data_IF_053159869288
#
_entry.id   IF_053159869288
#
_cell.length_a   1.000
_cell.length_b   1.000
_cell.length_c   1.000
_cell.angle_alpha   90.00
_cell.angle_beta   90.00
_cell.angle_gamma   90.00
#
_symmetry.space_group_name_H-M   'P 1'
#
loop_
_entity.id
_entity.type
_entity.pdbx_description
1 polymer ?
#
# COMPACT_ATOMS: atom_id res chain seq x y z
N UNK A 1 3.98 5.55 -16.44
CA UNK A 1 3.08 5.12 -16.24
C UNK A 1 2.90 3.57 -16.13
N UNK A 2 2.45 2.98 -15.83
CA UNK A 2 2.74 1.64 -15.35
C UNK A 2 2.59 0.67 -16.98
N UNK A 3 2.72 -0.05 -17.06
CA UNK A 3 1.94 -1.40 -18.51
C UNK A 3 1.15 -1.97 -17.40
N UNK A 4 0.53 -2.50 -18.17
CA UNK A 4 -0.45 -3.82 -18.07
C UNK A 4 -0.41 -5.14 -17.39
N UNK A 5 1.22 -5.38 -17.61
CA UNK A 5 2.06 -6.13 -16.99
C UNK A 5 1.93 -5.66 -15.24
N UNK A 6 2.74 -4.45 -15.04
CA UNK A 6 2.91 -4.10 -13.53
C UNK A 6 1.60 -3.36 -13.40
N UNK A 7 0.83 -3.41 -14.27
CA UNK A 7 -0.31 -2.90 -12.90
C UNK A 7 -0.40 -4.26 -12.17
N UNK A 8 -0.76 -5.70 -13.29
CA UNK A 8 -1.07 -6.79 -12.69
C UNK A 8 -0.35 -7.05 -10.97
N UNK A 9 0.96 -6.91 -11.54
CA UNK A 9 2.09 -7.52 -10.60
C UNK A 9 2.13 -6.45 -9.23
N UNK A 10 1.90 -5.20 -9.74
CA UNK A 10 1.68 -4.32 -8.32
C UNK A 10 0.27 -4.18 -7.59
N UNK A 11 -0.87 -4.69 -8.27
CA UNK A 11 -1.82 -5.43 -7.40
C UNK A 11 -1.49 -6.24 -6.65
N UNK A 12 -0.86 -7.82 -7.39
CA UNK A 12 -0.92 -8.78 -6.73
C UNK A 12 -0.05 -8.33 -5.15
N UNK A 13 0.97 -7.30 -5.37
CA UNK A 13 1.90 -6.98 -4.37
C UNK A 13 1.52 -6.50 -3.69
N UNK A 14 0.45 -5.80 -3.33
CA UNK A 14 -0.38 -4.97 -2.50
C UNK A 14 -1.54 -5.79 -1.86
N UNK A 15 -1.96 -6.76 -2.17
CA UNK A 15 -3.07 -7.80 -2.11
C UNK A 15 -2.45 -8.54 -1.11
N UNK A 16 -1.21 -9.26 -1.76
CA UNK A 16 -0.29 -10.47 -0.81
C UNK A 16 0.19 -9.69 0.42
N UNK A 17 0.76 -8.53 0.47
CA UNK A 17 0.75 -7.64 1.69
C UNK A 17 -0.02 -7.54 2.52
N UNK A 18 -0.61 -7.24 2.16
CA UNK A 18 -2.12 -7.16 2.78
C UNK A 18 -3.08 -8.31 3.56
N UNK A 19 -2.92 -9.58 2.97
CA UNK A 19 -3.17 -10.74 3.48
C UNK A 19 -2.40 -11.22 4.35
N UNK A 20 -0.95 -11.27 3.96
CA UNK A 20 0.31 -11.09 5.23
C UNK A 20 0.20 -10.80 6.95
N UNK A 21 -0.26 -8.84 6.26
CA UNK A 21 -0.77 -8.45 7.54
C UNK A 21 -1.97 -9.12 8.51
N UNK A 22 -3.14 -9.63 7.69
CA UNK A 22 -3.98 -9.98 7.98
C UNK A 22 -4.78 -8.82 9.09
N UNK A 23 -4.75 -8.03 9.05
CA UNK A 23 -5.76 -6.59 9.86
C UNK A 23 -6.95 -6.82 9.07
N UNK A 24 -8.18 -6.39 9.65
CA UNK A 24 -9.30 -6.30 9.04
C UNK A 24 -9.31 -5.05 8.73
N UNK A 25 -9.62 -5.18 6.93
CA UNK A 25 -9.98 -3.64 6.33
C UNK A 25 -10.71 -2.46 6.83
N UNK A 26 -11.42 -2.65 7.81
CA UNK A 26 -11.82 -1.20 8.65
C UNK A 26 -10.57 -0.49 9.85
N UNK A 27 -9.43 -1.40 10.40
CA UNK A 27 -8.26 -0.91 11.03
C UNK A 27 -7.48 -0.05 9.57
N UNK A 28 -7.26 -0.87 8.35
CA UNK A 28 -6.22 -0.28 7.77
C UNK A 28 -7.07 1.20 7.22
N UNK A 29 -8.54 0.84 6.74
CA UNK A 29 -8.63 2.44 7.07
C UNK A 29 -8.67 3.35 7.80
N UNK A 30 -9.41 3.18 9.26
CA UNK A 30 -8.65 3.98 10.05
C UNK A 30 -7.28 4.30 10.48
N UNK A 31 -6.66 3.34 10.19
CA UNK A 31 -4.91 3.83 10.23
C UNK A 31 -4.89 4.56 9.05
N UNK A 32 -4.79 4.36 8.19
CA UNK A 32 -4.45 5.53 6.94
C UNK A 32 -5.57 6.79 6.83
N UNK A 33 -6.31 6.94 7.54
CA UNK A 33 -7.80 8.17 7.28
C UNK A 33 -8.63 8.02 6.25
N UNK A 34 -8.55 6.71 5.58
CA UNK A 34 -9.33 6.43 4.63
C UNK A 34 -10.68 5.85 4.92
N UNK A 35 -11.84 6.03 3.92
CA UNK A 35 -12.49 4.69 3.94
C UNK A 35 -12.55 3.46 3.32
N UNK A 36 -13.61 2.23 3.75
CA UNK A 36 -12.89 1.19 2.96
C UNK A 36 -12.56 1.16 1.77
N UNK A 37 -14.06 1.54 1.09
CA UNK A 37 -13.74 1.80 -0.49
C UNK A 37 -12.56 2.14 -0.85
N UNK A 38 -11.90 3.12 -0.47
CA UNK A 38 -10.39 4.07 -0.67
C UNK A 38 -9.70 2.97 -0.67
N UNK A 39 -9.49 2.13 0.20
CA UNK A 39 -8.79 1.19 0.43
C UNK A 39 -8.90 0.50 -0.45
N UNK A 40 -10.05 -0.14 -0.50
CA UNK A 40 -10.75 -1.32 -1.61
C UNK A 40 -10.02 -1.28 -3.24
N UNK A 41 -9.88 0.26 -3.26
CA UNK A 41 -9.41 1.02 -4.84
C UNK A 41 -7.80 0.81 -4.65
N UNK A 42 -7.48 1.46 -3.47
CA UNK A 42 -6.05 1.36 -3.68
C UNK A 42 -5.61 -0.68 -3.26
N UNK A 43 -5.94 -1.51 -3.41
CA UNK A 43 -5.86 -2.92 -2.96
C UNK A 43 -6.16 -3.12 -4.43
N UNK A 44 -6.63 -2.34 -4.98
CA UNK A 44 -6.94 -3.18 -7.02
C UNK A 44 -6.17 -2.03 -8.02
N UNK A 45 -5.76 -0.84 -7.30
CA UNK A 45 -5.68 -0.37 -7.99
C UNK A 45 -6.16 0.45 -8.87
N UNK A 46 -7.70 0.50 -8.85
CA UNK A 46 -8.56 1.01 -9.33
C UNK A 46 -9.08 2.78 -9.18
N UNK A 47 -8.15 3.51 -9.98
CA UNK A 47 -8.45 5.02 -9.78
C UNK A 47 -8.13 5.75 -8.46
N UNK A 48 -6.50 6.25 -8.79
CA UNK A 48 -6.09 5.97 -7.68
C UNK A 48 -5.00 6.79 -7.52
N UNK A 49 -4.50 7.94 -6.72
CA UNK A 49 -3.60 8.78 -6.87
C UNK A 49 -2.18 8.08 -6.73
N UNK A 50 -0.78 8.13 -7.36
CA UNK A 50 -0.12 7.51 -7.10
C UNK A 50 0.82 7.67 -5.92
N UNK A 51 0.68 9.05 -4.83
CA UNK A 51 0.68 9.60 -3.56
C UNK A 51 -0.03 7.89 -2.64
N UNK A 52 -1.41 7.63 -2.68
CA UNK A 52 -2.17 7.54 -1.79
C UNK A 52 -1.37 5.58 -2.06
N UNK A 53 -1.46 5.40 -3.26
CA UNK A 53 -0.34 3.52 -2.91
C UNK A 53 0.89 3.81 -2.27
N UNK A 54 1.52 4.71 -2.77
CA UNK A 54 3.01 4.68 -1.67
C UNK A 54 2.76 5.09 -0.32
N UNK A 55 1.68 5.73 0.27
CA UNK A 55 1.20 5.44 1.56
C UNK A 55 0.21 3.96 1.77
N UNK A 56 -0.33 3.03 0.88
CA UNK A 56 -0.54 2.41 1.41
C UNK A 56 0.67 0.90 1.50
N UNK A 57 1.65 1.29 0.53
CA UNK A 57 3.06 0.40 0.28
C UNK A 57 4.29 0.61 1.87
N UNK A 58 3.96 2.17 2.21
CA UNK A 58 4.50 1.96 3.27
C UNK A 58 4.41 2.06 4.94
N UNK A 59 2.22 1.82 4.76
CA UNK A 59 1.75 1.42 6.34
C UNK A 59 2.09 -0.43 5.58
N UNK A 60 1.63 -0.83 4.60
CA UNK A 60 2.29 -2.26 4.92
C UNK A 60 3.27 -2.86 5.32
N UNK A 61 4.33 -2.20 4.32
CA UNK A 61 5.76 -2.32 5.40
C UNK A 61 6.35 -2.40 7.09
N UNK A 62 5.42 -1.07 7.49
CA UNK A 62 5.98 -0.87 8.47
C UNK A 62 5.23 -1.57 9.41
N UNK A 63 3.74 -1.78 9.47
CA UNK A 63 2.91 -2.86 9.84
C UNK A 63 3.70 -4.06 9.78
N UNK A 64 3.96 -4.57 8.69
CA UNK A 64 4.43 -6.26 8.67
C UNK A 64 5.96 -6.49 9.69
N UNK A 65 6.73 -5.25 9.26
CA UNK A 65 8.06 -5.65 9.87
C UNK A 65 7.77 -5.11 11.88
N UNK A 66 6.46 -4.27 12.01
CA UNK A 66 6.31 -3.83 13.84
C UNK A 66 5.97 -5.47 13.95
N UNK A 67 4.91 -5.87 13.24
CA UNK A 67 4.36 -7.54 13.54
C UNK A 67 5.53 -8.74 13.45
N UNK A 68 6.72 -8.15 13.18
CA UNK A 68 7.64 -9.75 12.57
C UNK A 68 7.21 -10.67 11.65
N UNK A 69 6.58 -9.89 10.54
CA UNK A 69 6.49 -11.10 9.36
C UNK A 69 7.04 -10.17 7.77
N UNK A 70 7.55 -11.04 7.42
CA UNK A 70 7.80 -11.03 6.16
C UNK A 70 7.68 -9.98 5.09
N UNK A 71 8.18 -9.08 4.52
CA UNK A 71 6.95 -8.04 3.46
C UNK A 71 7.45 -9.03 1.96
N UNK A 72 6.43 -9.10 1.19
CA UNK A 72 6.62 -9.26 -0.18
C UNK A 72 7.20 -8.27 -0.83
N UNK A 73 8.23 -8.61 -1.73
CA UNK A 73 9.06 -7.40 -2.30
C UNK A 73 8.31 -6.83 -3.86
N UNK A 74 8.25 -6.14 -3.05
CA UNK A 74 7.65 -4.77 -4.58
C UNK A 74 8.71 -5.27 -5.42
N UNK A 75 7.95 -5.17 -6.60
CA UNK A 75 9.06 -4.75 -8.04
C UNK A 75 9.06 -3.64 -8.44
N UNK A 76 7.69 -2.40 -8.46
CA UNK A 76 7.61 -1.07 -8.91
C UNK A 76 7.24 -0.03 -7.98
N UNK A 77 6.95 -0.49 -6.92
CA UNK A 77 7.29 0.32 -5.39
C UNK A 77 8.89 -0.25 -5.05
N UNK A 78 9.57 -0.57 -4.94
CA UNK A 78 10.55 -1.15 -4.50
C UNK A 78 11.45 0.12 -4.06
N UNK A 79 11.50 0.94 -4.52
CA UNK A 79 12.37 2.12 -4.63
C UNK A 79 11.47 3.36 -3.82
N UNK A 80 11.34 3.70 -2.44
CA UNK A 80 10.67 4.71 -1.42
C UNK A 80 11.53 6.49 -2.30
N UNK A 81 12.78 6.09 -2.90
CA UNK A 81 12.83 7.33 -3.03
C UNK A 81 12.09 8.38 -4.47
N UNK A 82 11.31 7.31 -5.18
CA UNK A 82 10.12 7.49 -5.88
C UNK A 82 9.03 8.63 -5.06
N UNK A 83 8.53 8.03 -3.72
CA UNK A 83 7.75 9.33 -3.27
C UNK A 83 7.96 10.69 -3.30
N UNK A 84 9.33 11.17 -3.48
CA UNK A 84 9.16 12.33 -3.33
C UNK A 84 8.70 13.63 -4.63
N UNK A 85 8.00 12.72 -5.35
CA UNK A 85 7.46 12.82 -6.21
C UNK A 85 6.17 12.96 -6.21
N UNK A 86 5.14 12.15 -5.29
CA UNK A 86 4.05 12.60 -4.92
C UNK A 86 4.11 12.31 -3.24
N UNK A 87 3.42 14.08 -3.09
CA UNK A 87 2.97 13.69 -1.52
C UNK A 87 2.17 13.17 -1.07
N UNK A 88 2.30 12.48 0.74
CA UNK A 88 1.26 11.90 1.22
C UNK A 88 1.50 12.08 2.51
N UNK A 89 0.67 11.59 3.68
CA UNK A 89 1.02 11.68 4.25
C UNK A 89 1.22 10.36 5.52
N UNK A 90 1.60 10.00 6.26
CA UNK A 90 1.88 9.19 7.68
C UNK A 90 0.79 8.84 8.63
N UNK A 91 -0.80 8.99 8.77
CA UNK A 91 -0.99 8.94 9.64
C UNK A 91 -0.97 8.19 11.34
N UNK A 92 -0.32 6.66 10.69
CA UNK A 92 -0.19 6.06 11.10
C UNK A 92 1.28 5.60 12.23
N UNK A 93 2.03 6.78 11.62
CA UNK A 93 3.36 7.10 12.37
C UNK A 93 3.78 7.98 13.92
N UNK A 94 2.42 8.53 13.64
CA UNK A 94 2.10 9.53 15.12
C UNK A 94 1.44 9.02 16.48
#
# INVERSE_FOLDING_TARGET
>A
MLTIQEMKDTTFELQENFRRLNYPIKQVAKDLQLNISEVESLLSLDVTYPGDVCMLRDYLEDMLKKEGKEVYPFSRLASHSANRWYPYETPWRY
#
